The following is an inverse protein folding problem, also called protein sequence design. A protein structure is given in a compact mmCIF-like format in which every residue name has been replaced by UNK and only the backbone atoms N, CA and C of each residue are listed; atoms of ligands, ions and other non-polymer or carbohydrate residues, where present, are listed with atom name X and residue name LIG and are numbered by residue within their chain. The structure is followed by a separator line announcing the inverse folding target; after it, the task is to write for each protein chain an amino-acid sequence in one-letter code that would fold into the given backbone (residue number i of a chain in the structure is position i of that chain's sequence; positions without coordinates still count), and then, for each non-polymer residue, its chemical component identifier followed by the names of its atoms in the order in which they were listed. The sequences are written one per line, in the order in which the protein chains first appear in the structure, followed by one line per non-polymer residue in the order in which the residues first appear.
data_IF_594230515674
#
_entry.id   IF_594230515674
#
_cell.length_a   1.000
_cell.length_b   1.000
_cell.length_c   1.000
_cell.angle_alpha   90.00
_cell.angle_beta   90.00
_cell.angle_gamma   90.00
#
_symmetry.space_group_name_H-M   'P 1'
#
loop_
_entity.id
_entity.type
_entity.pdbx_description
1 polymer ?
#
# COMPACT_ATOMS: atom_id res chain seq x y z
N UNK A 1 109.59 8.52 31.71
CA UNK A 1 109.02 9.31 31.37
C UNK A 1 108.48 9.08 29.88
N UNK A 2 107.10 8.98 30.05
CA UNK A 2 106.04 9.98 29.64
C UNK A 2 106.29 10.01 28.04
N UNK A 3 104.97 10.23 27.54
CA UNK A 3 103.72 9.99 27.21
C UNK A 3 103.45 9.51 25.86
N UNK A 4 102.08 8.51 25.41
CA UNK A 4 100.83 9.15 25.40
C UNK A 4 100.05 8.66 23.99
N UNK A 5 98.72 8.65 23.71
CA UNK A 5 98.15 8.81 22.84
C UNK A 5 97.90 7.80 21.89
N UNK A 6 97.14 7.12 20.53
CA UNK A 6 95.67 7.98 20.55
C UNK A 6 94.76 6.81 20.57
N UNK A 7 93.52 6.34 20.99
CA UNK A 7 92.74 5.16 20.41
C UNK A 7 91.88 5.53 19.00
N UNK A 8 91.67 4.67 18.21
CA UNK A 8 90.93 4.34 17.30
C UNK A 8 89.41 4.88 17.30
N UNK A 9 89.36 6.10 16.27
CA UNK A 9 87.76 6.80 15.97
C UNK A 9 87.42 6.13 14.40
N UNK A 10 86.95 4.85 14.18
CA UNK A 10 86.04 4.92 13.09
C UNK A 10 84.75 4.66 13.33
N UNK A 11 84.01 4.52 14.23
CA UNK A 11 82.49 4.09 14.96
C UNK A 11 81.76 5.09 14.60
N UNK A 12 81.80 6.30 14.49
CA UNK A 12 80.74 7.53 14.99
C UNK A 12 80.11 8.38 13.08
N UNK A 13 80.87 8.04 12.06
CA UNK A 13 80.43 8.16 10.70
C UNK A 13 79.53 7.63 10.28
N UNK A 14 79.23 6.24 10.60
CA UNK A 14 78.00 5.76 9.91
C UNK A 14 76.25 5.95 10.59
N UNK A 15 76.41 6.29 12.06
CA UNK A 15 75.27 5.89 12.47
C UNK A 15 74.17 7.46 12.53
N UNK A 16 75.37 8.41 12.18
CA UNK A 16 74.28 10.05 11.92
C UNK A 16 73.75 10.03 10.50
N UNK A 17 74.72 9.26 9.04
CA UNK A 17 73.60 9.35 8.36
C UNK A 17 72.27 8.27 8.27
N UNK A 18 72.60 7.74 8.88
CA UNK A 18 71.29 6.42 9.04
C UNK A 18 70.23 6.83 9.83
N UNK A 19 70.78 7.40 11.08
CA UNK A 19 69.30 8.08 11.27
C UNK A 19 68.59 9.26 10.76
N UNK A 20 69.77 10.61 10.40
CA UNK A 20 69.07 11.16 9.62
C UNK A 20 68.59 10.80 8.29
N UNK A 21 68.63 9.61 7.74
CA UNK A 21 68.05 9.00 6.50
C UNK A 21 66.44 8.29 7.06
N UNK A 22 67.11 7.94 8.59
CA UNK A 22 65.31 7.32 8.64
C UNK A 22 64.49 8.38 9.36
N UNK A 23 64.85 9.36 10.30
CA UNK A 23 63.87 10.69 10.46
C UNK A 23 63.41 11.16 9.26
N UNK A 24 64.63 11.10 7.78
CA UNK A 24 63.51 12.33 6.79
C UNK A 24 62.53 11.46 5.97
N UNK A 25 63.57 9.94 6.16
CA UNK A 25 62.30 9.12 5.64
C UNK A 25 61.03 8.36 6.29
N UNK A 26 60.78 8.86 7.79
CA UNK A 26 59.63 8.50 8.50
C UNK A 26 59.05 10.05 8.54
N UNK A 27 59.92 10.85 8.18
CA UNK A 27 59.16 12.23 8.24
C UNK A 27 58.07 12.23 6.44
N UNK A 28 59.07 11.98 5.84
CA UNK A 28 57.95 12.24 4.61
C UNK A 28 57.18 11.17 4.03
N UNK A 29 57.15 9.72 4.99
CA UNK A 29 56.07 8.83 4.94
C UNK A 29 54.85 9.38 5.95
N UNK A 30 55.23 9.90 6.92
CA UNK A 30 54.07 10.56 8.01
C UNK A 30 53.66 11.34 6.94
N UNK A 31 54.11 12.61 5.92
CA UNK A 31 53.55 13.27 5.38
C UNK A 31 52.59 13.17 4.18
N UNK A 32 53.21 12.22 3.52
CA UNK A 32 52.60 11.38 2.50
C UNK A 32 51.17 10.60 3.09
N UNK A 33 51.45 10.33 4.36
CA UNK A 33 50.09 9.55 4.83
C UNK A 33 49.43 10.50 5.69
N UNK A 34 49.59 11.48 5.89
CA UNK A 34 49.01 12.57 6.05
C UNK A 34 48.05 13.30 4.90
N UNK A 35 48.89 13.55 4.06
CA UNK A 35 48.38 13.85 2.46
C UNK A 35 47.64 12.62 2.23
N UNK A 36 47.20 11.50 1.99
CA UNK A 36 46.67 10.29 2.00
C UNK A 36 45.52 10.42 2.42
N UNK A 37 45.74 10.60 3.87
CA UNK A 37 44.65 10.62 4.46
C UNK A 37 43.53 11.85 4.42
N UNK A 38 44.31 13.01 3.70
CA UNK A 38 43.28 14.01 3.46
C UNK A 38 42.80 14.10 2.34
N UNK A 39 43.34 13.35 1.33
CA UNK A 39 42.61 12.58 -0.12
C UNK A 39 41.75 11.89 -0.07
N UNK A 40 42.01 10.94 1.01
CA UNK A 40 40.39 9.96 1.45
C UNK A 40 39.62 10.82 1.86
N UNK A 41 39.73 11.59 3.13
CA UNK A 41 38.75 12.34 3.46
C UNK A 41 38.13 13.31 2.43
N UNK A 42 38.41 13.89 1.71
CA UNK A 42 38.20 14.49 0.42
C UNK A 42 37.26 13.61 -1.01
N UNK A 43 37.77 12.40 -0.59
CA UNK A 43 37.15 11.72 -1.90
C UNK A 43 35.78 10.93 -0.59
N UNK A 44 35.96 10.78 0.48
CA UNK A 44 34.77 10.27 1.33
C UNK A 44 33.64 11.59 0.81
N UNK A 45 33.85 12.43 1.47
CA UNK A 45 32.95 13.48 1.34
C UNK A 45 32.56 14.09 0.54
N UNK A 46 33.16 13.83 -0.96
CA UNK A 46 32.69 13.71 -2.29
C UNK A 46 32.03 12.57 -2.57
N UNK A 47 31.96 11.85 -2.19
CA UNK A 47 31.15 11.30 -2.62
C UNK A 47 30.07 10.63 -1.41
N UNK A 48 29.99 11.24 -0.37
CA UNK A 48 29.17 11.27 0.76
C UNK A 48 28.02 12.53 0.16
N UNK A 49 28.53 13.51 -0.41
CA UNK A 49 28.26 14.87 -0.94
C UNK A 49 27.37 14.35 -2.56
N UNK A 50 28.24 13.19 -3.27
CA UNK A 50 27.21 12.68 -4.25
C UNK A 50 26.00 11.95 -3.96
N UNK A 51 26.15 10.85 -2.78
CA UNK A 51 25.34 10.09 -2.45
C UNK A 51 24.31 11.02 -1.83
N UNK A 52 24.56 12.37 -1.07
CA UNK A 52 22.92 12.80 -0.80
C UNK A 52 22.60 14.24 -2.19
N UNK A 53 23.18 14.11 -2.97
CA UNK A 53 23.26 15.09 -4.18
C UNK A 53 21.92 14.44 -5.00
N UNK A 54 22.45 13.20 -5.26
CA UNK A 54 21.48 12.37 -5.76
C UNK A 54 19.72 12.74 -6.15
N UNK A 55 19.24 13.27 -6.64
CA UNK A 55 18.28 13.13 -7.17
C UNK A 55 17.13 12.07 -7.76
N UNK A 56 17.37 11.81 -6.22
CA UNK A 56 15.95 10.50 -5.80
C UNK A 56 14.55 11.44 -5.63
N UNK A 57 13.86 10.59 -6.73
CA UNK A 57 12.48 11.27 -6.88
C UNK A 57 11.71 10.93 -4.99
N UNK A 58 11.90 12.29 -4.22
CA UNK A 58 11.41 11.40 -2.51
C UNK A 58 9.88 11.76 -2.82
N UNK A 59 9.22 10.46 -3.30
CA UNK A 59 7.95 9.70 -4.07
C UNK A 59 7.48 10.32 -1.82
N UNK A 60 6.77 11.11 -1.79
CA UNK A 60 6.05 12.12 -0.52
C UNK A 60 5.41 11.05 0.58
N UNK A 61 6.39 10.17 0.94
CA UNK A 61 6.21 9.00 1.71
C UNK A 61 5.16 9.35 3.17
N UNK A 62 4.90 10.63 3.35
CA UNK A 62 3.78 11.12 3.97
C UNK A 62 2.76 11.31 3.16
N UNK A 63 2.40 11.73 2.47
CA UNK A 63 1.44 11.45 1.56
C UNK A 63 0.98 10.53 1.70
N UNK A 64 1.82 9.91 1.08
CA UNK A 64 1.41 8.39 0.73
C UNK A 64 0.33 7.01 1.80
N UNK A 65 1.22 7.50 2.86
CA UNK A 65 1.02 7.11 4.22
C UNK A 65 -0.76 8.23 4.47
N UNK A 66 -0.62 9.30 4.67
CA UNK A 66 -1.83 10.06 4.38
C UNK A 66 -3.17 9.78 3.99
N UNK A 67 -2.75 9.17 2.27
CA UNK A 67 -3.48 8.79 1.80
C UNK A 67 -3.93 7.52 2.03
N UNK A 68 -3.07 6.43 2.63
CA UNK A 68 -3.32 5.01 2.56
C UNK A 68 -3.91 5.08 3.71
N UNK A 69 -3.93 5.70 5.01
CA UNK A 69 -4.91 5.97 6.09
C UNK A 69 -6.31 6.74 6.01
N UNK A 70 -6.23 7.78 4.88
CA UNK A 70 -7.57 8.17 4.52
C UNK A 70 -8.66 7.28 3.35
N UNK A 71 -8.08 6.10 2.77
CA UNK A 71 -8.28 5.32 2.21
C UNK A 71 -8.72 3.75 3.05
N UNK A 72 -7.90 3.40 4.36
CA UNK A 72 -8.29 2.72 4.65
C UNK A 72 -9.53 2.65 5.70
N UNK A 73 -9.53 4.55 6.30
CA UNK A 73 -10.82 5.07 6.86
C UNK A 73 -12.12 5.07 5.99
N UNK A 74 -12.04 5.38 4.41
CA UNK A 74 -13.21 4.73 3.64
C UNK A 74 -13.57 3.53 3.81
N UNK A 75 -12.58 2.70 3.75
CA UNK A 75 -12.95 1.11 3.61
C UNK A 75 -13.48 0.76 4.66
N UNK A 76 -13.21 1.30 5.93
CA UNK A 76 -13.89 0.63 7.45
C UNK A 76 -15.16 1.14 7.30
N UNK A 77 -15.72 2.66 7.06
CA UNK A 77 -16.58 3.15 6.79
C UNK A 77 -17.70 2.64 5.83
N UNK A 78 -17.12 2.54 4.96
CA UNK A 78 -18.40 1.21 3.68
C UNK A 78 -18.74 0.13 4.13
N UNK A 79 -17.60 -0.86 4.80
CA UNK A 79 -17.49 -2.09 5.38
C UNK A 79 -18.76 -2.29 6.97
N UNK A 80 -18.68 -0.95 7.56
CA UNK A 80 -19.37 -0.42 8.64
C UNK A 80 -20.99 -0.03 7.75
N UNK A 81 -21.17 0.03 6.78
CA UNK A 81 -22.12 0.64 6.08
C UNK A 81 -22.61 -0.72 5.88
N UNK A 82 -22.36 -1.42 4.95
CA UNK A 82 -22.57 -3.11 4.42
C UNK A 82 -22.81 -3.57 5.73
N UNK A 83 -22.58 -3.96 6.77
CA UNK A 83 -22.80 -4.61 8.33
C UNK A 83 -24.29 -4.04 8.61
N UNK A 84 -24.25 -2.67 8.29
CA UNK A 84 -25.82 -2.14 8.79
C UNK A 84 -26.81 -2.51 8.02
N UNK A 85 -26.73 -2.24 6.64
CA UNK A 85 -27.56 -2.74 5.34
C UNK A 85 -28.02 -4.44 6.12
N UNK A 86 -26.87 -5.35 6.27
CA UNK A 86 -27.05 -6.58 6.35
C UNK A 86 -28.32 -6.98 7.42
N UNK A 87 -28.04 -6.39 8.82
CA UNK A 87 -28.77 -6.35 9.57
C UNK A 87 -30.13 -5.47 9.61
N UNK A 88 -30.09 -4.69 8.72
CA UNK A 88 -31.60 -4.26 8.28
C UNK A 88 -32.35 -5.05 7.43
N UNK A 89 -31.80 -5.82 6.77
CA UNK A 89 -32.49 -6.67 5.96
C UNK A 89 -32.78 -7.64 6.66
N UNK A 90 -31.87 -7.99 7.17
CA UNK A 90 -32.33 -9.45 8.48
C UNK A 90 -33.44 -8.82 9.45
N UNK A 91 -33.41 -7.54 9.72
CA UNK A 91 -34.63 -6.95 10.81
C UNK A 91 -36.01 -7.02 9.99
N UNK A 92 -36.10 -6.52 8.26
CA UNK A 92 -36.81 -6.13 7.38
C UNK A 92 -37.52 -7.87 7.27
N UNK A 93 -36.97 -8.86 7.10
CA UNK A 93 -37.23 -10.19 7.25
C UNK A 93 -38.17 -10.61 8.11
N UNK A 94 -37.58 -10.16 9.98
CA UNK A 94 -38.84 -10.80 10.70
C UNK A 94 -39.62 -10.17 10.96
N UNK A 95 -39.60 -8.68 10.32
CA UNK A 95 -41.05 -7.77 10.62
C UNK A 95 -42.00 -8.44 9.35
N UNK A 96 -41.40 -8.93 8.19
CA UNK A 96 -42.12 -9.24 7.13
C UNK A 96 -42.55 -10.22 7.67
N UNK A 97 -42.56 -11.75 8.15
CA UNK A 97 -42.26 -12.92 8.87
C UNK A 97 -43.89 -12.41 10.27
N UNK A 98 -43.59 -11.60 10.48
CA UNK A 98 -43.94 -11.49 11.88
C UNK A 98 -45.81 -10.87 11.59
N UNK A 99 -45.56 -9.86 10.47
CA UNK A 99 -47.31 -9.20 10.13
C UNK A 99 -47.50 -10.47 9.22
N UNK A 100 -46.68 -11.23 8.34
CA UNK A 100 -47.70 -11.99 7.76
C UNK A 100 -48.44 -11.63 5.90
N UNK A 101 -48.37 -10.14 6.19
CA UNK A 101 -49.59 -9.33 5.00
C UNK A 101 -48.35 -8.94 3.95
N UNK A 102 -47.10 -9.44 4.36
CA UNK A 102 -45.97 -9.56 2.96
C UNK A 102 -46.51 -10.21 1.88
N UNK A 103 -46.65 -10.14 0.29
CA UNK A 103 -46.84 -11.07 -0.25
C UNK A 103 -45.31 -12.25 -0.41
N UNK A 104 -45.56 -13.69 -0.90
CA UNK A 104 -44.64 -14.46 -0.93
C UNK A 104 -43.43 -14.27 -1.72
N UNK A 105 -43.79 -13.57 -2.70
CA UNK A 105 -42.76 -13.16 -3.26
C UNK A 105 -41.59 -12.02 -3.00
N UNK A 106 -42.18 -11.31 -1.79
CA UNK A 106 -41.58 -10.56 -1.21
C UNK A 106 -40.70 -11.42 -0.03
N UNK A 107 -41.04 -11.74 0.86
CA UNK A 107 -40.60 -12.56 1.55
C UNK A 107 -39.24 -13.63 1.03
N UNK A 108 -39.57 -14.02 0.25
CA UNK A 108 -38.65 -15.08 -0.57
C UNK A 108 -37.43 -14.75 -1.13
N UNK A 109 -37.62 -13.39 -1.26
CA UNK A 109 -36.11 -12.45 -2.23
C UNK A 109 -35.91 -11.82 -1.27
N UNK A 110 -36.57 -11.59 0.08
CA UNK A 110 -36.00 -11.06 1.13
C UNK A 110 -35.41 -11.86 2.08
N UNK A 111 -35.36 -12.87 2.33
CA UNK A 111 -34.67 -14.04 2.31
C UNK A 111 -33.59 -14.70 0.93
N UNK A 112 -33.79 -14.74 0.08
CA UNK A 112 -32.95 -14.48 -0.79
C UNK A 112 -31.50 -13.29 -0.67
N UNK A 113 -31.80 -12.46 -0.23
CA UNK A 113 -31.43 -11.29 -0.83
C UNK A 113 -30.72 -11.02 0.79
N UNK A 114 -30.52 -11.43 2.48
CA UNK A 114 -30.43 -11.74 3.22
C UNK A 114 -29.21 -12.82 3.56
N UNK A 115 -29.52 -13.72 2.66
CA UNK A 115 -27.96 -15.06 2.33
C UNK A 115 -27.54 -14.09 1.76
N UNK A 116 -27.20 -14.23 0.42
CA UNK A 116 -26.67 -12.94 -0.47
C UNK A 116 -25.75 -11.94 -0.14
N UNK A 117 -26.52 -10.97 0.72
CA UNK A 117 -26.15 -10.16 1.77
C UNK A 117 -24.82 -10.71 2.68
N UNK A 118 -25.29 -11.74 3.70
CA UNK A 118 -24.34 -11.77 4.47
C UNK A 118 -22.75 -12.94 3.96
N UNK A 119 -23.47 -13.31 2.46
CA UNK A 119 -22.15 -13.89 1.35
C UNK A 119 -21.37 -12.29 1.52
N UNK A 120 -21.69 -11.84 0.89
CA UNK A 120 -21.18 -10.86 -0.05
C UNK A 120 -20.55 -9.67 1.31
N UNK A 121 -20.88 -9.64 2.43
CA UNK A 121 -20.22 -9.38 3.63
C UNK A 121 -18.66 -10.21 3.99
N UNK A 122 -19.44 -11.40 4.23
CA UNK A 122 -17.95 -12.52 4.49
C UNK A 122 -16.57 -12.02 3.21
N UNK A 123 -17.18 -11.78 2.46
CA UNK A 123 -15.87 -11.81 1.33
C UNK A 123 -15.70 -10.50 1.09
N UNK A 124 -15.93 -9.40 1.42
CA UNK A 124 -15.30 -8.32 1.93
C UNK A 124 -14.47 -7.72 2.71
N UNK A 125 -15.14 -8.77 4.18
CA UNK A 125 -14.05 -8.59 4.84
C UNK A 125 -13.48 -9.44 5.03
N UNK A 126 -13.19 -11.06 4.13
CA UNK A 126 -11.96 -11.86 4.00
C UNK A 126 -10.82 -10.57 3.22
N UNK A 127 -11.16 -10.31 2.30
CA UNK A 127 -10.55 -9.32 1.29
C UNK A 127 -9.80 -8.41 2.05
N UNK A 128 -10.51 -7.52 2.84
CA UNK A 128 -10.03 -6.33 3.39
C UNK A 128 -9.12 -6.21 4.50
N UNK A 129 -9.41 -7.73 5.46
CA UNK A 129 -8.58 -8.20 6.87
C UNK A 129 -7.17 -8.40 6.72
N UNK A 130 -6.83 -8.81 5.37
CA UNK A 130 -5.86 -9.24 5.12
C UNK A 130 -4.73 -8.28 4.69
N UNK A 131 -5.08 -7.11 4.70
CA UNK A 131 -4.38 -5.89 4.61
C UNK A 131 -4.44 -5.45 5.07
N UNK A 132 -5.62 -5.18 6.34
CA UNK A 132 -5.13 -4.32 7.35
C UNK A 132 -4.35 -4.80 8.56
N UNK A 133 -4.23 -6.63 8.47
CA UNK A 133 -3.46 -6.98 8.99
C UNK A 133 -1.62 -6.99 8.98
N UNK A 134 -1.49 -6.62 7.87
CA UNK A 134 -0.10 -6.70 7.13
C UNK A 134 0.69 -4.74 7.15
N UNK A 135 -0.78 -4.07 7.43
CA UNK A 135 -0.22 -2.78 7.26
C UNK A 135 0.30 -2.40 8.83
N UNK A 136 1.93 -2.28 8.78
CA UNK A 136 2.62 -1.68 9.47
C UNK A 136 2.87 -0.28 8.85
N UNK A 137 3.09 0.71 9.76
CA UNK A 137 3.48 2.26 9.57
C UNK A 137 4.56 2.55 9.46
N UNK A 138 5.79 1.52 9.18
CA UNK A 138 6.91 1.82 8.76
C UNK A 138 7.35 2.32 7.24
N UNK A 139 7.63 3.70 7.55
CA UNK A 139 7.94 4.15 6.38
C UNK A 139 8.69 3.16 4.89
N UNK A 140 9.56 2.55 5.51
CA UNK A 140 10.08 1.62 4.41
C UNK A 140 9.05 0.46 3.88
N UNK A 141 7.93 0.45 4.40
CA UNK A 141 6.80 -0.83 3.62
C UNK A 141 5.84 0.19 3.68
N UNK A 142 5.53 1.56 3.44
CA UNK A 142 4.43 2.51 2.70
C UNK A 142 4.20 1.96 1.22
N UNK A 143 5.27 1.87 0.80
CA UNK A 143 4.68 1.75 -0.86
C UNK A 143 4.50 -0.06 -1.38
N UNK A 144 4.73 -0.76 -0.43
CA UNK A 144 4.37 -2.19 -0.41
C UNK A 144 2.65 -2.37 0.26
N UNK A 145 2.54 -1.39 1.27
CA UNK A 145 1.41 -1.38 1.91
C UNK A 145 0.24 -0.39 0.90
N UNK A 146 0.72 0.36 0.37
CA UNK A 146 0.23 1.01 -1.28
C UNK A 146 -0.53 0.34 -2.00
N UNK A 147 0.48 -0.40 -2.44
CA UNK A 147 0.44 -1.64 -4.00
C UNK A 147 -0.55 -2.72 -3.21
N UNK A 148 -0.60 -3.27 -2.03
CA UNK A 148 -1.57 -4.25 -1.34
C UNK A 148 -2.66 -3.66 -1.16
N UNK A 149 -2.75 -2.48 -0.59
CA UNK A 149 -4.15 -2.19 -0.83
C UNK A 149 -4.75 -1.78 -2.39
N UNK A 150 -4.26 -1.11 -2.97
CA UNK A 150 -4.93 -1.02 -3.99
C UNK A 150 -5.08 -2.59 -4.72
N UNK A 151 -4.23 -3.44 -4.99
CA UNK A 151 -4.47 -4.68 -5.63
C UNK A 151 -6.01 -5.31 -4.67
N UNK A 152 -6.18 -4.70 -3.38
CA UNK A 152 -7.27 -5.63 -2.18
C UNK A 152 -8.27 -4.65 -2.58
N UNK A 153 -8.41 -3.50 -3.40
CA UNK A 153 -9.57 -2.39 -3.54
C UNK A 153 -10.17 -3.16 -5.47
N UNK A 154 -8.57 -3.41 -6.34
CA UNK A 154 -9.14 -3.84 -7.56
C UNK A 154 -10.29 -5.17 -6.98
N UNK A 155 -9.39 -6.53 -6.55
CA UNK A 155 -10.00 -7.32 -6.08
C UNK A 155 -11.52 -7.70 -5.58
N UNK A 156 -11.38 -6.28 -4.36
CA UNK A 156 -13.24 -5.75 -4.05
C UNK A 156 -14.01 -5.11 -5.04
N UNK A 157 -13.48 -4.39 -5.99
CA UNK A 157 -14.09 -3.99 -7.16
C UNK A 157 -14.70 -5.13 -8.52
N UNK A 158 -13.37 -6.02 -8.47
CA UNK A 158 -14.17 -7.28 -9.39
C UNK A 158 -15.62 -8.32 -8.86
N UNK A 159 -15.63 -8.17 -7.21
CA UNK A 159 -16.37 -8.38 -6.30
C UNK A 159 -17.59 -7.56 -6.89
N UNK A 160 -17.91 -6.25 -6.74
CA UNK A 160 -18.79 -5.44 -6.85
C UNK A 160 -19.66 -5.90 -8.45
N UNK A 161 -18.55 -6.13 -9.20
CA UNK A 161 -19.30 -5.98 -10.59
C UNK A 161 -19.68 -7.40 -11.21
N UNK A 162 -19.09 -8.78 -10.47
CA UNK A 162 -19.99 -10.00 -10.19
C UNK A 162 -21.16 -9.91 -9.57
N UNK A 163 -21.57 -9.38 -8.18
CA UNK A 163 -22.08 -8.97 -7.63
C UNK A 163 -23.35 -7.78 -8.74
N UNK A 164 -23.30 -7.25 -9.03
CA UNK A 164 -24.23 -6.13 -10.92
C UNK A 164 -24.70 -7.22 -11.24
N UNK A 165 -23.62 -8.50 -11.64
CA UNK A 165 -24.49 -8.92 -12.54
C UNK A 165 -24.79 -10.26 -12.26
N UNK A 166 -25.11 -11.01 -10.99
CA UNK A 166 -26.04 -11.36 -10.55
C UNK A 166 -26.91 -11.03 -9.73
N UNK A 167 -27.13 -9.95 -9.38
CA UNK A 167 -27.99 -8.69 -9.09
C UNK A 167 -29.10 -8.31 -10.29
N UNK A 168 -28.75 -8.20 -11.43
CA UNK A 168 -29.50 -8.19 -12.75
C UNK A 168 -30.32 -8.67 -13.19
N UNK A 169 -30.36 -10.07 -13.07
CA UNK A 169 -31.31 -11.23 -13.58
C UNK A 169 -32.51 -11.35 -12.18
N UNK A 170 -31.56 -11.43 -10.95
CA UNK A 170 -32.50 -11.61 -9.58
C UNK A 170 -33.13 -10.59 -9.33
N UNK A 171 -32.93 -9.26 -9.59
CA UNK A 171 -33.69 -8.39 -9.45
C UNK A 171 -35.15 -8.12 -10.95
N UNK A 172 -34.25 -7.73 -12.28
CA UNK A 172 -35.27 -8.03 -12.72
C UNK A 172 -36.18 -9.24 -12.84
N UNK A 173 -35.95 -10.53 -12.10
CA UNK A 173 -37.00 -11.62 -12.25
C UNK A 173 -38.10 -11.36 -10.91
N UNK A 174 -37.55 -10.55 -10.01
CA UNK A 174 -38.14 -10.01 -8.33
C UNK A 174 -39.64 -9.11 -9.39
N UNK A 175 -39.27 -8.09 -10.14
CA UNK A 175 -39.70 -7.18 -10.71
C UNK A 175 -41.03 -8.07 -11.26
N UNK A 176 -40.57 -8.70 -12.53
CA UNK A 176 -41.67 -9.81 -12.71
C UNK A 176 -42.56 -10.27 -12.34
N UNK A 177 -42.03 -11.03 -10.99
CA UNK A 177 -42.88 -11.96 -9.97
C UNK A 177 -43.77 -10.55 -9.54
N UNK A 178 -43.81 -9.36 -9.24
CA UNK A 178 -44.67 -8.70 -8.56
C UNK A 178 -45.56 -7.59 -9.26
N UNK A 179 -45.17 -8.12 -10.66
CA UNK A 179 -45.94 -7.71 -11.74
C UNK A 179 -47.42 -8.61 -11.77
N UNK A 180 -47.07 -9.97 -11.54
CA UNK A 180 -48.04 -10.95 -11.51
C UNK A 180 -48.96 -10.54 -10.03
N UNK A 181 -48.39 -9.87 -9.07
CA UNK A 181 -49.29 -9.51 -7.71
C UNK A 181 -49.47 -8.31 -7.65
N UNK A 182 -49.25 -6.92 -8.63
CA UNK A 182 -49.44 -6.07 -8.95
C UNK A 182 -50.66 -5.58 -10.32
N UNK A 183 -51.46 -5.09 -10.38
CA UNK A 183 -52.08 -4.15 -11.44
C UNK A 183 -51.63 -2.96 -12.04
N UNK A 184 -49.78 -2.84 -11.57
CA UNK A 184 -49.37 -1.49 -11.73
C UNK A 184 -48.73 -2.00 -12.80
N UNK A 185 -48.05 -0.73 -13.65
CA UNK A 185 -47.19 -0.91 -14.71
C UNK A 185 -46.14 -1.42 -14.40
N UNK A 186 -45.10 -2.69 -15.21
CA UNK A 186 -43.83 -2.87 -14.78
C UNK A 186 -42.95 -2.16 -15.19
N UNK A 187 -43.04 -1.69 -15.60
CA UNK A 187 -41.63 -0.44 -16.61
C UNK A 187 -41.30 0.59 -15.89
N UNK A 188 -41.52 1.58 -14.96
CA UNK A 188 -41.38 2.31 -14.16
C UNK A 188 -39.97 1.77 -13.41
N UNK A 189 -40.73 0.65 -12.33
CA UNK A 189 -39.70 0.29 -11.28
C UNK A 189 -38.44 -0.54 -12.54
N UNK A 190 -38.35 -1.34 -13.61
CA UNK A 190 -38.05 -1.77 -14.59
C UNK A 190 -36.61 -0.75 -15.23
N UNK A 191 -36.81 0.71 -15.37
CA UNK A 191 -36.30 1.08 -16.08
C UNK A 191 -34.98 1.96 -14.46
N UNK A 192 -35.80 2.27 -13.61
CA UNK A 192 -35.35 3.27 -12.68
C UNK A 192 -34.25 1.93 -11.76
N UNK A 193 -34.41 0.40 -11.75
CA UNK A 193 -33.69 -0.21 -11.09
C UNK A 193 -31.99 -1.18 -12.48
N UNK A 194 -32.94 -1.07 -13.47
CA UNK A 194 -31.82 -1.14 -14.32
C UNK A 194 -30.67 0.02 -14.53
N UNK A 195 -31.19 1.02 -14.64
CA UNK A 195 -30.43 2.37 -14.55
C UNK A 195 -29.54 2.69 -13.73
N UNK A 196 -29.81 2.49 -12.17
CA UNK A 196 -29.14 2.10 -10.87
C UNK A 196 -28.13 1.30 -10.90
N UNK A 197 -28.07 0.25 -11.63
CA UNK A 197 -27.78 -0.77 -11.53
C UNK A 197 -26.32 -0.51 -12.93
N UNK A 198 -26.62 0.10 -13.78
CA UNK A 198 -26.18 0.18 -14.71
C UNK A 198 -24.93 1.38 -14.49
N UNK A 199 -25.60 2.33 -13.68
CA UNK A 199 -24.60 3.28 -12.60
C UNK A 199 -23.64 3.01 -12.12
N UNK A 200 -23.83 1.93 -10.99
CA UNK A 200 -23.10 1.50 -10.13
C UNK A 200 -22.39 0.53 -11.06
N UNK A 201 -22.47 0.04 -11.76
CA UNK A 201 -21.40 -0.35 -12.53
C UNK A 201 -20.46 -0.04 -13.51
N UNK A 202 -20.76 1.18 -13.96
CA UNK A 202 -20.04 2.37 -14.78
C UNK A 202 -18.82 3.04 -13.95
N UNK A 203 -19.60 3.17 -12.48
CA UNK A 203 -18.54 3.54 -11.50
C UNK A 203 -17.87 3.04 -11.46
N UNK A 204 -18.12 1.84 -10.82
CA UNK A 204 -17.14 0.43 -10.71
C UNK A 204 -15.93 0.24 -11.57
N UNK A 205 -16.87 0.81 -12.91
CA UNK A 205 -15.79 0.27 -13.97
C UNK A 205 -14.39 1.03 -14.00
N UNK A 206 -15.30 2.87 -13.68
CA UNK A 206 -14.35 3.60 -13.45
C UNK A 206 -13.17 3.67 -12.42
N UNK A 207 -13.68 3.47 -11.25
CA UNK A 207 -12.65 2.78 -10.39
C UNK A 207 -11.63 2.03 -10.45
N UNK A 208 -11.85 1.08 -11.01
CA UNK A 208 -11.17 -0.25 -11.80
C UNK A 208 -10.21 0.44 -12.30
N UNK A 209 -10.04 1.38 -13.64
CA UNK A 209 -9.73 1.53 -14.34
C UNK A 209 -8.62 2.54 -13.48
N UNK A 210 -8.69 4.06 -12.63
CA UNK A 210 -8.28 4.64 -12.06
C UNK A 210 -7.22 3.56 -11.40
N UNK A 211 -7.53 2.68 -10.29
CA UNK A 211 -6.92 1.84 -9.84
C UNK A 211 -5.81 1.42 -10.11
N UNK A 212 -6.28 0.87 -11.59
CA UNK A 212 -5.16 -0.09 -12.15
C UNK A 212 -4.05 0.85 -12.48
N UNK A 213 -4.41 1.85 -12.92
CA UNK A 213 -3.36 2.82 -13.48
C UNK A 213 -2.36 3.40 -12.02
N UNK A 214 -3.13 3.95 -10.59
CA UNK A 214 -2.34 3.79 -9.68
C UNK A 214 -1.75 2.76 -9.77
N UNK A 215 -2.02 1.64 -9.40
CA UNK A 215 -0.52 0.25 -9.47
C UNK A 215 0.23 0.53 -10.28
N UNK A 216 -0.07 0.90 -11.64
CA UNK A 216 1.28 0.58 -12.09
C UNK A 216 2.22 1.44 -12.49
N UNK A 217 1.73 2.75 -12.23
CA UNK A 217 2.56 3.80 -11.61
C UNK A 217 3.40 3.42 -10.54
N UNK A 218 2.49 2.72 -9.15
CA UNK A 218 3.15 2.44 -8.06
C UNK A 218 4.45 1.63 -8.06
N UNK A 219 4.39 0.40 -9.19
CA UNK A 219 5.36 -0.76 -9.55
C UNK A 219 5.89 -0.94 -10.14
N UNK A 220 6.15 0.62 -11.01
CA UNK A 220 7.42 0.87 -11.80
C UNK A 220 8.56 2.09 -10.19
N UNK A 221 7.97 2.35 -9.61
CA UNK A 221 9.20 2.78 -9.00
C UNK A 221 9.59 1.83 -7.70
#
# INVERSE_FOLDING_TARGET
MSNDKLPENEEVHQGVHQETEKQLSSAVISEFSAETSNLLDEQWLTLSQDWQSQPYEKTNIQALLKQTKKRTLLAKSLLAIDIIATVGLLIALLIGLYQGDWGTATIAYLAFGVITSVVFVYYEIKIRLRIWQHSCDSPDKAVANAIAGLESSIKYIKLIKLSCWLLLPTVNWYIYAMVEESEKSPWPPFLVINLVIAILWLVSHWFQKKRTKELSQLSLI
#
